data_IF_991828221835
#
_entry.id   IF_991828221835
#
_cell.length_a   1.000
_cell.length_b   1.000
_cell.length_c   1.000
_cell.angle_alpha   90.00
_cell.angle_beta   90.00
_cell.angle_gamma   90.00
#
_symmetry.space_group_name_H-M   'P 1'
#
loop_
_entity.id
_entity.type
_entity.pdbx_description
1 polymer ?
#
# COMPACT_ATOMS: atom_id res chain seq x y z
N UNK A 1 -7.17 34.66 -52.13
CA UNK A 1 -6.63 35.77 -50.93
C UNK A 1 -7.30 34.59 -50.01
N UNK A 2 -8.03 33.08 -50.35
CA UNK A 2 -8.34 32.06 -49.63
C UNK A 2 -7.31 31.37 -48.94
N UNK A 3 -6.22 30.64 -49.96
CA UNK A 3 -5.16 29.53 -49.33
C UNK A 3 -4.30 30.17 -48.30
N UNK A 4 -4.02 31.50 -48.13
CA UNK A 4 -3.17 32.39 -47.06
C UNK A 4 -3.52 32.29 -45.65
N UNK A 5 -5.32 32.23 -45.47
CA UNK A 5 -5.88 32.46 -44.65
C UNK A 5 -6.25 30.95 -44.20
N UNK A 6 -6.28 30.03 -44.47
CA UNK A 6 -6.03 28.42 -44.58
C UNK A 6 -4.81 28.11 -43.92
N UNK A 7 -3.72 28.20 -44.34
CA UNK A 7 -2.00 28.14 -44.10
C UNK A 7 -2.22 28.94 -42.55
N UNK A 8 -3.14 29.80 -42.23
CA UNK A 8 -2.86 30.93 -40.98
C UNK A 8 -3.14 29.58 -39.93
N UNK A 9 -4.29 29.32 -40.51
CA UNK A 9 -4.73 28.64 -39.21
C UNK A 9 -4.54 27.29 -39.27
N UNK A 10 -3.98 26.27 -40.41
CA UNK A 10 -3.18 25.29 -40.42
C UNK A 10 -1.74 25.17 -39.32
N UNK A 11 -0.81 26.90 -39.57
CA UNK A 11 -0.04 27.01 -38.29
C UNK A 11 -0.47 26.83 -36.97
N UNK A 12 -1.54 27.83 -36.89
CA UNK A 12 -1.90 28.33 -35.27
C UNK A 12 -3.05 27.18 -34.91
N UNK A 13 -2.99 26.29 -35.59
CA UNK A 13 -3.86 25.29 -34.65
C UNK A 13 -2.94 24.15 -34.55
N UNK A 14 -1.69 23.61 -35.11
CA UNK A 14 -0.66 22.81 -34.78
C UNK A 14 0.03 23.40 -34.07
N UNK A 15 0.33 24.89 -33.63
CA UNK A 15 1.22 25.19 -32.42
C UNK A 15 -0.03 25.21 -31.02
N UNK A 16 -1.15 25.48 -31.13
CA UNK A 16 -1.82 24.81 -29.80
C UNK A 16 -2.00 23.50 -29.50
N UNK A 17 -1.95 23.03 -30.53
CA UNK A 17 -1.69 21.70 -30.15
C UNK A 17 -0.32 21.45 -29.49
N UNK A 18 0.48 21.24 -30.71
CA UNK A 18 2.38 21.31 -30.12
C UNK A 18 2.12 22.06 -28.41
N UNK A 19 1.66 23.01 -28.15
CA UNK A 19 1.36 23.47 -26.55
C UNK A 19 0.80 22.67 -25.51
N UNK A 20 -0.30 21.97 -26.03
CA UNK A 20 -1.03 21.40 -25.32
C UNK A 20 -0.79 19.66 -24.96
N UNK A 21 0.33 19.44 -25.78
CA UNK A 21 0.82 18.28 -25.86
C UNK A 21 2.27 18.55 -25.26
N UNK A 22 2.77 19.66 -25.54
CA UNK A 22 4.10 19.77 -24.54
C UNK A 22 4.04 20.18 -22.64
N UNK A 23 2.77 20.79 -22.82
CA UNK A 23 2.49 20.52 -21.15
C UNK A 23 2.14 19.41 -20.53
N UNK A 24 1.61 18.31 -21.57
CA UNK A 24 1.16 17.38 -20.95
C UNK A 24 2.63 16.39 -20.65
N UNK A 25 2.94 16.10 -21.96
CA UNK A 25 4.24 15.71 -21.35
C UNK A 25 5.31 16.18 -20.70
N UNK A 26 5.23 17.53 -20.41
CA UNK A 26 6.24 18.35 -19.40
C UNK A 26 5.84 17.74 -17.65
N UNK A 27 3.98 17.78 -17.52
CA UNK A 27 3.76 17.16 -16.18
C UNK A 27 3.94 15.85 -16.17
N UNK A 28 3.62 15.05 -17.17
CA UNK A 28 4.32 13.91 -17.16
C UNK A 28 5.32 13.43 -16.28
N UNK A 29 6.36 13.77 -17.38
CA UNK A 29 7.59 14.17 -16.86
C UNK A 29 7.90 14.31 -15.22
N UNK A 30 7.34 15.73 -15.45
CA UNK A 30 7.41 16.24 -13.72
C UNK A 30 7.30 15.02 -12.89
N UNK A 31 5.33 14.51 -12.63
CA UNK A 31 5.34 13.51 -12.08
C UNK A 31 6.26 12.53 -11.82
N UNK A 32 6.82 11.97 -12.91
CA UNK A 32 8.00 11.04 -12.96
C UNK A 32 8.58 11.26 -12.26
N UNK A 33 9.31 12.33 -12.37
CA UNK A 33 10.50 12.93 -11.56
C UNK A 33 10.31 13.28 -9.96
N UNK A 34 8.70 13.26 -9.73
CA UNK A 34 8.61 13.72 -8.33
C UNK A 34 8.42 12.65 -7.56
N UNK A 35 7.67 11.01 -8.42
CA UNK A 35 7.69 10.22 -7.76
C UNK A 35 8.93 8.93 -7.69
N UNK A 36 9.61 9.47 -8.58
CA UNK A 36 11.32 8.91 -8.87
C UNK A 36 12.00 10.09 -7.12
N UNK A 37 11.73 10.91 -7.16
CA UNK A 37 12.85 11.59 -5.79
C UNK A 37 12.09 11.23 -4.63
N UNK A 38 10.63 10.96 -4.26
CA UNK A 38 9.94 10.90 -3.44
C UNK A 38 10.09 9.13 -3.17
N UNK A 39 10.28 8.06 -4.18
CA UNK A 39 10.60 7.03 -4.32
C UNK A 39 12.22 6.58 -3.56
N UNK A 40 13.22 7.58 -4.17
CA UNK A 40 14.18 7.35 -3.63
C UNK A 40 14.73 8.22 -2.11
N UNK A 41 13.86 8.43 -1.93
CA UNK A 41 14.00 9.50 -0.41
C UNK A 41 13.05 8.70 -0.01
N UNK A 42 12.28 7.96 -0.42
CA UNK A 42 11.49 6.95 0.83
C UNK A 42 12.45 5.78 1.46
N UNK A 43 13.26 5.51 -0.08
CA UNK A 43 13.94 4.05 0.22
C UNK A 43 15.21 4.22 1.25
N UNK A 44 15.40 5.32 0.96
CA UNK A 44 16.73 5.71 1.80
C UNK A 44 16.91 6.00 3.08
N UNK A 45 16.02 7.21 3.57
CA UNK A 45 15.96 7.63 4.63
C UNK A 45 14.68 7.81 5.74
N UNK A 46 13.39 7.35 5.46
CA UNK A 46 12.46 6.91 6.29
C UNK A 46 11.80 5.69 7.07
N UNK A 47 11.91 5.00 6.00
CA UNK A 47 10.93 3.67 6.04
C UNK A 47 11.94 1.93 6.38
N UNK A 48 13.17 2.23 6.25
CA UNK A 48 13.99 0.97 6.07
C UNK A 48 14.13 0.69 7.90
N UNK A 49 14.61 1.24 8.50
CA UNK A 49 14.59 1.03 9.98
C UNK A 49 12.91 0.06 10.48
N UNK A 50 12.11 1.32 10.43
CA UNK A 50 10.73 1.39 11.01
C UNK A 50 10.53 -0.10 10.49
N UNK A 51 10.48 -0.60 9.13
CA UNK A 51 9.82 -1.77 8.88
C UNK A 51 10.83 -3.18 9.04
N UNK A 52 12.43 -2.94 9.44
CA UNK A 52 13.20 -4.03 10.03
C UNK A 52 12.58 -4.05 11.40
N UNK A 53 12.73 -3.24 12.53
CA UNK A 53 11.82 -3.22 13.63
C UNK A 53 10.45 -3.65 13.58
N UNK A 54 9.63 -3.59 12.69
CA UNK A 54 8.52 -4.63 12.75
C UNK A 54 8.39 -5.44 12.21
N UNK A 55 9.31 -5.68 11.44
CA UNK A 55 9.66 -7.17 10.81
C UNK A 55 10.38 -7.97 11.58
N UNK A 56 11.08 -7.45 12.67
CA UNK A 56 11.68 -8.22 13.93
C UNK A 56 10.65 -8.76 14.79
N UNK A 57 9.92 -7.58 15.00
CA UNK A 57 8.61 -8.42 16.23
C UNK A 57 7.23 -8.86 15.51
N UNK A 58 7.44 -9.11 14.14
CA UNK A 58 5.84 -9.74 13.95
C UNK A 58 6.79 -10.99 13.14
N UNK A 59 7.83 -11.68 12.87
CA UNK A 59 8.32 -12.84 12.91
C UNK A 59 8.41 -13.70 13.77
N UNK A 60 8.25 -13.18 15.15
CA UNK A 60 8.26 -14.38 16.32
C UNK A 60 6.47 -14.54 16.49
N UNK A 61 5.92 -13.80 15.98
CA UNK A 61 4.50 -13.90 16.50
C UNK A 61 3.63 -14.55 15.26
N UNK A 62 3.96 -14.69 14.02
CA UNK A 62 4.20 -15.68 13.29
C UNK A 62 4.20 -16.55 12.96
N UNK A 63 5.76 -17.38 13.42
CA UNK A 63 6.15 -18.31 13.76
C UNK A 63 5.28 -18.87 15.39
N UNK A 64 4.80 -18.00 16.15
CA UNK A 64 3.78 -18.99 17.42
C UNK A 64 2.69 -19.15 16.78
N UNK A 65 1.79 -18.00 16.19
CA UNK A 65 0.65 -17.99 15.32
C UNK A 65 0.66 -19.86 14.56
N UNK A 66 1.66 -20.20 13.66
CA UNK A 66 1.98 -20.88 12.58
C UNK A 66 1.74 -22.55 13.59
N UNK A 67 2.54 -22.48 14.90
CA UNK A 67 2.43 -23.98 16.06
C UNK A 67 1.32 -23.37 17.00
N UNK A 68 0.99 -23.07 16.51
CA UNK A 68 -0.51 -22.74 17.39
C UNK A 68 -1.66 -23.35 16.80
N UNK A 69 -1.48 -22.96 15.37
CA UNK A 69 -2.71 -23.64 14.07
C UNK A 69 -2.04 -25.21 14.09
N UNK A 70 -0.50 -25.83 14.15
CA UNK A 70 -0.35 -26.86 14.09
C UNK A 70 -1.47 -28.00 15.03
N UNK A 71 -0.93 -27.01 16.54
CA UNK A 71 -1.69 -27.94 18.03
C UNK A 71 -3.14 -27.45 17.41
N UNK A 72 -3.27 -27.17 16.70
CA UNK A 72 -5.32 -26.56 16.64
C UNK A 72 -5.67 -28.02 15.62
N UNK A 73 -4.82 -27.85 14.70
CA UNK A 73 -5.18 -29.49 13.41
C UNK A 73 -5.11 -30.64 14.72
N UNK A 74 -3.42 -30.79 15.02
CA UNK A 74 -3.86 -31.74 16.01
C UNK A 74 -5.15 -32.07 16.71
N UNK A 75 -5.58 -31.45 17.05
CA UNK A 75 -6.46 -31.51 18.54
C UNK A 75 -7.71 -31.45 18.34
N UNK A 76 -8.24 -31.05 16.92
CA UNK A 76 -9.41 -31.37 15.53
C UNK A 76 -9.11 -32.72 15.51
N UNK A 77 -7.94 -33.26 14.79
CA UNK A 77 -7.91 -34.91 14.76
C UNK A 77 -8.11 -35.57 15.87
N UNK A 78 -8.21 -35.22 16.79
CA UNK A 78 -7.77 -36.16 17.99
C UNK A 78 -9.57 -36.13 18.71
N UNK A 79 -10.47 -35.22 18.10
CA UNK A 79 -11.39 -34.79 18.68
C UNK A 79 -11.18 -34.25 20.21
N UNK A 80 -10.74 -33.69 20.67
CA UNK A 80 -10.29 -33.37 21.87
C UNK A 80 -10.83 -31.73 21.96
N UNK A 81 -12.04 -31.17 21.87
CA UNK A 81 -12.48 -29.89 22.01
C UNK A 81 -12.17 -29.63 22.89
N UNK A 82 -11.90 -29.67 24.37
CA UNK A 82 -11.55 -28.75 24.90
C UNK A 82 -10.14 -27.71 24.84
N UNK A 83 -9.40 -28.83 24.38
CA UNK A 83 -7.80 -28.47 23.89
C UNK A 83 -7.72 -27.45 23.16
N UNK A 84 -8.56 -28.01 21.25
CA UNK A 84 -9.08 -27.34 20.82
C UNK A 84 -9.59 -25.87 20.77
N UNK A 85 -10.79 -25.83 21.88
CA UNK A 85 -11.00 -24.36 22.19
C UNK A 85 -10.04 -23.40 22.80
N UNK A 86 -8.93 -23.81 23.85
CA UNK A 86 -7.94 -23.33 23.95
C UNK A 86 -6.73 -22.71 23.07
N UNK A 87 -6.57 -23.58 22.40
CA UNK A 87 -5.77 -23.64 21.21
C UNK A 87 -6.40 -22.19 20.13
N UNK A 88 -7.43 -22.20 20.07
CA UNK A 88 -7.90 -21.43 19.49
C UNK A 88 -8.07 -19.88 20.36
N UNK A 89 -8.27 -19.98 21.35
CA UNK A 89 -8.29 -18.73 22.36
C UNK A 89 -6.84 -18.61 22.02
N UNK A 90 -5.91 -18.90 22.48
CA UNK A 90 -4.08 -19.04 22.32
C UNK A 90 -3.82 -17.87 20.60
N UNK A 91 -4.29 -18.45 19.98
CA UNK A 91 -4.57 -18.33 18.27
C UNK A 91 -5.02 -16.77 18.27
N UNK A 92 -6.50 -16.37 18.57
CA UNK A 92 -6.72 -14.76 18.86
C UNK A 92 -6.01 -13.97 19.54
N UNK A 93 -5.47 -14.39 20.94
CA UNK A 93 -4.58 -13.80 21.40
C UNK A 93 -3.31 -13.22 20.89
N UNK A 94 -2.86 -13.59 20.21
CA UNK A 94 -1.24 -13.79 19.36
C UNK A 94 -2.57 -12.50 17.67
N UNK A 95 -3.42 -13.11 17.50
CA UNK A 95 -3.91 -12.44 16.45
C UNK A 95 -4.16 -10.92 16.66
N UNK A 96 -4.42 -10.73 18.28
CA UNK A 96 -4.92 -9.28 18.75
C UNK A 96 -3.43 -8.54 18.72
N UNK A 97 -2.68 -9.53 19.21
CA UNK A 97 -1.38 -8.44 19.96
C UNK A 97 -0.72 -8.11 18.06
N UNK A 98 -0.22 -9.34 17.37
CA UNK A 98 -0.42 -8.93 15.54
C UNK A 98 -0.99 -8.08 15.39
N UNK A 99 -2.30 -7.24 15.50
CA UNK A 99 -2.75 -6.30 15.50
C UNK A 99 -2.23 -5.21 15.53
N UNK A 100 -2.46 -4.67 16.88
CA UNK A 100 -1.80 -4.10 17.35
C UNK A 100 -0.38 -3.10 16.98
N UNK A 101 0.47 -4.21 17.13
CA UNK A 101 1.83 -3.83 16.61
C UNK A 101 1.56 -3.60 14.67
N UNK A 102 1.09 -3.98 14.40
CA UNK A 102 0.10 -3.51 12.52
C UNK A 102 -0.15 -2.31 12.85
N UNK A 103 -0.98 -1.90 13.37
CA UNK A 103 -1.30 0.04 14.30
C UNK A 103 -0.54 0.76 14.48
N UNK A 104 0.20 0.23 15.15
CA UNK A 104 0.76 1.28 15.75
C UNK A 104 2.30 1.56 14.63
N UNK A 105 2.83 0.69 14.01
CA UNK A 105 3.78 0.69 13.12
C UNK A 105 2.47 2.04 11.81
N UNK A 106 1.78 1.34 11.51
CA UNK A 106 1.00 1.84 10.14
C UNK A 106 0.99 3.89 10.79
N UNK A 107 0.31 3.67 12.33
CA UNK A 107 0.47 5.26 12.66
C UNK A 107 1.91 5.65 12.55
N UNK A 108 3.02 5.25 13.00
CA UNK A 108 4.04 5.67 13.32
C UNK A 108 4.53 6.35 11.71
N UNK A 109 4.93 4.96 10.54
CA UNK A 109 4.79 5.27 9.07
C UNK A 109 3.56 6.11 9.04
N UNK A 110 2.99 6.53 9.21
CA UNK A 110 1.34 7.31 8.45
C UNK A 110 2.34 9.01 9.31
N UNK A 111 2.68 9.24 10.19
CA UNK A 111 3.14 10.36 10.93
C UNK A 111 4.53 11.46 10.50
N UNK A 112 4.79 10.25 9.16
CA UNK A 112 6.35 10.73 8.93
C UNK A 112 5.62 11.04 7.07
N UNK A 113 4.45 11.21 7.33
CA UNK A 113 4.23 11.42 5.72
C UNK A 113 3.82 12.81 5.79
N UNK A 114 3.75 13.68 4.50
CA UNK A 114 3.70 14.84 4.52
C UNK A 114 2.25 15.01 4.47
N UNK A 115 1.62 16.29 4.65
CA UNK A 115 -0.28 16.37 5.05
C UNK A 115 -0.99 15.71 3.83
N UNK A 116 -0.21 15.87 2.84
CA UNK A 116 -0.83 15.82 1.42
C UNK A 116 -1.14 14.37 1.02
N UNK A 117 0.58 13.32 1.62
CA UNK A 117 0.36 12.29 1.01
C UNK A 117 -0.28 11.28 2.21
N UNK A 118 -0.21 12.15 3.57
CA UNK A 118 -0.86 11.39 4.67
C UNK A 118 -2.19 11.23 4.54
N UNK A 119 -3.19 12.18 4.28
CA UNK A 119 -4.66 12.45 3.73
C UNK A 119 -5.10 10.79 2.79
N UNK A 120 -4.23 10.82 1.53
CA UNK A 120 -4.06 9.50 0.74
C UNK A 120 -3.96 8.58 1.55
N UNK A 121 -2.72 8.30 2.07
CA UNK A 121 -2.66 6.71 3.20
C UNK A 121 -3.62 6.39 3.65
N UNK A 122 -4.16 7.52 4.90
CA UNK A 122 -5.45 7.22 5.35
C UNK A 122 -6.48 6.42 5.07
N UNK A 123 -7.23 6.98 3.78
CA UNK A 123 -7.88 6.71 2.75
C UNK A 123 -7.64 5.56 1.90
N UNK A 124 -6.52 5.06 1.84
CA UNK A 124 -6.35 3.65 1.32
C UNK A 124 -6.50 2.63 2.52
N UNK A 125 -5.68 2.92 3.58
CA UNK A 125 -6.43 2.30 4.97
C UNK A 125 -7.43 2.09 5.30
N UNK A 126 -8.48 2.96 5.10
CA UNK A 126 -9.30 2.71 5.54
C UNK A 126 -10.24 2.08 4.34
N UNK A 127 -10.18 2.21 3.29
CA UNK A 127 -11.09 1.56 2.01
C UNK A 127 -10.73 0.40 1.83
N UNK A 128 -9.88 -0.23 2.76
CA UNK A 128 -9.11 -1.95 2.72
C UNK A 128 -8.99 -2.06 1.40
N UNK A 129 -7.97 -2.93 0.88
CA UNK A 129 -8.21 -3.63 -0.49
C UNK A 129 -9.50 -3.45 -1.08
N UNK A 130 -9.63 -3.00 -2.07
CA UNK A 130 -10.74 -3.31 -2.98
C UNK A 130 -11.17 -4.80 -3.01
N UNK A 131 -12.18 -5.37 -2.70
CA UNK A 131 -12.52 -6.79 -2.95
C UNK A 131 -12.51 -7.38 -4.24
N UNK A 132 -11.23 -8.23 -4.25
CA UNK A 132 -10.76 -8.25 -5.53
C UNK A 132 -11.61 -9.18 -5.75
N UNK A 133 -13.13 -8.98 -6.94
CA UNK A 133 -14.16 -9.73 -6.57
C UNK A 133 -14.05 -10.93 -7.73
N UNK A 134 -13.59 -11.91 -6.64
CA UNK A 134 -13.13 -13.62 -6.69
C UNK A 134 -14.31 -13.71 -7.99
N UNK A 135 -13.84 -13.82 -9.16
CA UNK A 135 -14.71 -14.16 -10.09
C UNK A 135 -14.31 -15.63 -10.38
N UNK A 136 -14.69 -16.15 -9.15
CA UNK A 136 -14.73 -17.61 -9.51
C UNK A 136 -15.93 -17.82 -10.52
N UNK A 137 -15.02 -18.04 -11.97
CA UNK A 137 -15.74 -18.99 -12.77
C UNK A 137 -14.91 -20.54 -12.79
#
# INVERSE_FOLDING_TARGET
MENKKLLILVVVLSLIVAMGIGFGIGRIVTIRRASRIFAHFTREQMLRPEIEEYRAVMEPLIQEKQKLVELLCMAIEREDSLFAYRVAGEIAEVQNEMLMHTVQHLLRTGGHLPPEVRRDFIGFMLRGRPKQNRRLR
#
